data_IF_878265355855
#
_entry.id   IF_878265355855
#
_cell.length_a   1.000
_cell.length_b   1.000
_cell.length_c   1.000
_cell.angle_alpha   90.00
_cell.angle_beta   90.00
_cell.angle_gamma   90.00
#
_symmetry.space_group_name_H-M   'P 1'
#
loop_
_entity.id
_entity.type
_entity.pdbx_description
1 polymer ?
#
# COMPACT_ATOMS: atom_id res chain seq x y z
N UNK A 1 17.57 -0.90 11.97
CA UNK A 1 16.20 -0.91 11.56
C UNK A 1 15.91 0.14 10.51
N UNK A 2 14.86 -0.11 9.64
CA UNK A 2 14.55 0.78 8.74
C UNK A 2 15.00 -0.22 7.39
N UNK A 3 15.35 0.80 6.41
CA UNK A 3 15.20 -0.41 5.08
C UNK A 3 17.14 -1.27 5.03
N UNK A 4 17.22 -2.62 4.74
CA UNK A 4 18.08 -3.54 5.10
C UNK A 4 19.08 -2.51 3.59
N UNK A 5 19.81 -3.28 3.74
CA UNK A 5 21.58 -2.54 3.01
C UNK A 5 21.25 -3.28 1.48
N UNK A 6 20.48 -4.35 1.57
CA UNK A 6 20.60 -5.22 0.08
C UNK A 6 18.86 -4.44 -0.38
N UNK A 7 18.08 -4.19 -0.14
CA UNK A 7 16.70 -3.01 -0.32
C UNK A 7 17.64 -1.32 -0.85
N UNK A 8 18.47 -1.27 -0.12
CA UNK A 8 18.94 -0.25 0.03
C UNK A 8 19.91 0.18 -1.30
N UNK A 9 20.82 -0.68 -1.38
CA UNK A 9 21.32 -0.96 -2.95
C UNK A 9 20.74 -0.72 -4.40
N UNK A 10 19.38 -1.52 -4.42
CA UNK A 10 18.54 -1.21 -5.32
C UNK A 10 18.10 0.54 -5.83
N UNK A 11 18.47 1.29 -5.06
CA UNK A 11 18.16 3.04 -5.44
C UNK A 11 19.79 3.51 -6.08
N UNK A 12 19.04 4.44 -6.19
CA UNK A 12 18.10 4.92 -7.18
C UNK A 12 16.99 4.34 -8.08
N UNK A 13 15.76 3.73 -8.27
CA UNK A 13 14.57 3.51 -8.86
C UNK A 13 14.45 4.32 -10.22
N UNK A 14 15.16 3.70 -11.47
CA UNK A 14 15.18 4.22 -12.76
C UNK A 14 14.40 3.80 -13.74
N UNK A 15 13.33 4.52 -14.08
CA UNK A 15 12.15 3.84 -15.20
C UNK A 15 11.65 2.72 -14.50
N UNK A 16 10.61 1.98 -14.96
CA UNK A 16 10.32 1.35 -14.85
C UNK A 16 10.50 -0.17 -14.75
N UNK A 17 11.64 -0.54 -14.81
CA UNK A 17 12.46 -1.61 -14.82
C UNK A 17 13.46 -1.58 -13.62
N UNK A 18 13.65 -0.30 -12.87
CA UNK A 18 14.21 -0.14 -11.44
C UNK A 18 13.49 -0.79 -10.46
N UNK A 19 11.94 -0.16 -10.90
CA UNK A 19 10.75 -0.56 -9.70
C UNK A 19 10.83 -2.06 -10.03
N UNK A 20 10.39 -2.48 -11.48
CA UNK A 20 10.10 -4.12 -11.09
C UNK A 20 11.11 -4.83 -10.53
N UNK A 21 12.26 -4.31 -10.49
CA UNK A 21 13.90 -5.34 -9.99
C UNK A 21 13.60 -4.77 -8.56
N UNK A 22 13.28 -3.45 -7.95
CA UNK A 22 12.75 -3.69 -6.56
C UNK A 22 11.66 -4.60 -6.15
N UNK A 23 10.89 -5.08 -6.58
CA UNK A 23 9.46 -5.59 -6.10
C UNK A 23 10.00 -7.36 -6.68
N UNK A 24 10.42 -7.23 -7.52
CA UNK A 24 11.19 -8.86 -7.67
C UNK A 24 12.13 -9.48 -6.40
N UNK A 25 13.13 -8.06 -5.95
CA UNK A 25 13.79 -8.86 -4.64
C UNK A 25 13.22 -8.90 -3.83
N UNK A 26 12.16 -8.17 -3.33
CA UNK A 26 11.24 -7.78 -2.10
C UNK A 26 10.19 -9.20 -1.91
N UNK A 27 9.76 -10.01 -3.02
CA UNK A 27 9.19 -10.76 -3.10
C UNK A 27 9.45 -12.16 -3.61
N UNK A 28 10.92 -12.41 -3.27
CA UNK A 28 11.81 -13.33 -2.80
C UNK A 28 12.26 -13.11 -1.23
N UNK A 29 11.47 -12.91 -0.84
CA UNK A 29 11.93 -12.83 0.76
C UNK A 29 10.79 -13.16 1.33
N UNK A 30 10.49 -13.46 2.40
CA UNK A 30 9.45 -14.57 3.41
C UNK A 30 9.08 -13.21 3.84
N UNK A 31 9.52 -11.89 4.07
CA UNK A 31 8.39 -10.58 4.48
C UNK A 31 8.79 -9.69 3.62
N UNK A 32 8.42 -9.31 2.23
CA UNK A 32 8.48 -8.02 1.67
C UNK A 32 7.63 -7.02 2.14
N UNK A 33 8.90 -5.81 2.49
CA UNK A 33 8.28 -5.15 3.03
C UNK A 33 7.42 -3.80 2.37
N UNK A 34 5.85 -3.85 2.92
CA UNK A 34 4.81 -3.50 2.39
C UNK A 34 5.15 -2.53 2.70
N UNK A 35 5.91 -1.35 3.57
CA UNK A 35 5.59 -0.21 3.69
C UNK A 35 6.47 0.34 2.65
N UNK A 36 7.83 -0.01 2.44
CA UNK A 36 8.56 0.54 1.18
C UNK A 36 7.70 0.12 0.07
N UNK A 37 7.14 -0.51 -0.85
CA UNK A 37 6.69 -1.02 -1.69
C UNK A 37 5.52 0.29 -2.11
N UNK A 38 4.85 0.19 -1.03
CA UNK A 38 3.79 1.05 -1.21
C UNK A 38 3.60 2.74 -1.19
N UNK A 39 4.89 3.00 -0.66
CA UNK A 39 5.47 4.35 -0.98
C UNK A 39 6.48 4.66 -2.10
N UNK A 40 6.98 3.51 -2.70
CA UNK A 40 7.44 3.75 -4.22
C UNK A 40 6.73 4.12 -5.18
N UNK A 41 5.36 2.88 -4.57
CA UNK A 41 4.43 2.65 -6.45
C UNK A 41 3.63 4.36 -5.95
N UNK A 42 3.07 4.73 -4.40
CA UNK A 42 2.48 6.25 -4.59
C UNK A 42 3.63 6.99 -4.72
N UNK A 43 4.55 7.43 -4.83
CA UNK A 43 5.36 8.24 -5.11
C UNK A 43 5.81 8.38 -6.59
N UNK A 44 5.68 6.90 -7.63
CA UNK A 44 6.10 7.07 -8.81
C UNK A 44 4.31 7.53 -9.24
N UNK A 45 2.88 6.99 -8.91
CA UNK A 45 1.98 7.53 -9.31
C UNK A 45 1.61 8.97 -9.03
N UNK A 46 1.94 10.02 -7.94
CA UNK A 46 1.92 10.95 -7.82
C UNK A 46 2.43 11.62 -8.72
N UNK A 47 3.79 11.68 -9.40
CA UNK A 47 4.19 12.49 -10.32
C UNK A 47 3.50 11.65 -11.72
N UNK A 48 2.97 10.80 -12.08
CA UNK A 48 2.79 9.99 -13.72
C UNK A 48 1.38 10.38 -13.28
N UNK A 49 0.72 10.61 -12.67
CA UNK A 49 -0.77 10.45 -12.31
C UNK A 49 -1.13 12.17 -11.98
N UNK A 50 -1.03 12.39 -11.01
CA UNK A 50 -1.72 13.56 -9.61
C UNK A 50 -1.14 14.74 -10.10
N UNK A 51 0.41 14.63 -10.44
CA UNK A 51 0.92 16.28 -10.42
C UNK A 51 2.08 15.68 -11.72
N UNK A 52 2.11 15.88 -12.69
CA UNK A 52 2.73 15.76 -13.99
C UNK A 52 4.02 16.79 -14.36
N UNK A 53 3.80 18.14 -13.46
CA UNK A 53 4.68 18.97 -13.84
C UNK A 53 6.02 19.04 -12.95
N UNK A 54 6.81 19.28 -13.49
CA UNK A 54 8.37 17.85 -13.31
C UNK A 54 8.31 19.81 -12.36
N UNK A 55 8.80 19.46 -10.75
CA UNK A 55 8.97 20.68 -10.51
C UNK A 55 10.51 21.06 -10.34
N UNK A 56 10.54 22.83 -10.94
CA UNK A 56 11.85 22.94 -11.08
C UNK A 56 12.10 23.34 -9.73
N UNK A 57 11.96 23.44 -8.39
CA UNK A 57 12.12 24.41 -7.28
C UNK A 57 12.28 23.61 -6.18
N UNK A 58 12.01 21.87 -6.42
CA UNK A 58 12.47 21.01 -5.49
C UNK A 58 13.71 20.04 -5.70
N UNK A 59 14.52 19.99 -4.53
CA UNK A 59 15.73 19.58 -4.89
C UNK A 59 15.89 18.55 -4.22
N UNK A 60 16.06 17.28 -5.14
CA UNK A 60 16.28 16.05 -4.93
C UNK A 60 15.05 15.21 -5.52
N UNK A 61 14.15 15.76 -6.34
CA UNK A 61 12.98 15.32 -7.15
C UNK A 61 13.85 15.16 -8.43
N UNK A 62 14.17 14.23 -9.16
CA UNK A 62 14.74 14.42 -10.59
C UNK A 62 13.96 13.50 -11.64
N UNK A 63 14.16 13.85 -12.58
CA UNK A 63 13.13 13.06 -14.15
C UNK A 63 14.29 12.44 -15.26
N UNK A 64 13.91 11.29 -15.35
CA UNK A 64 14.69 10.82 -16.68
C UNK A 64 14.02 10.56 -17.73
N UNK A 65 14.21 10.46 -18.52
CA UNK A 65 13.74 10.37 -20.37
C UNK A 65 13.65 8.85 -20.00
N UNK A 66 12.37 8.56 -20.38
CA UNK A 66 12.11 6.77 -20.62
C UNK A 66 12.94 6.13 -21.83
N UNK A 67 13.34 6.78 -22.63
CA UNK A 67 13.91 6.56 -23.84
C UNK A 67 14.98 7.76 -24.35
N UNK A 68 16.41 7.35 -24.33
CA UNK A 68 17.14 8.57 -24.36
C UNK A 68 17.39 8.25 -25.50
N UNK A 69 17.15 7.05 -26.48
CA UNK A 69 17.66 7.05 -27.77
C UNK A 69 16.81 7.82 -29.00
N UNK A 70 15.47 8.03 -28.61
CA UNK A 70 14.71 8.45 -29.60
C UNK A 70 15.35 9.96 -29.82
N UNK A 71 15.38 10.62 -31.22
CA UNK A 71 15.43 11.71 -30.98
C UNK A 71 14.17 12.46 -30.77
N UNK A 72 13.65 13.93 -30.46
CA UNK A 72 12.51 14.49 -30.50
C UNK A 72 12.37 15.22 -31.48
N UNK A 73 11.84 14.24 -32.11
CA UNK A 73 10.88 14.54 -33.72
C UNK A 73 9.31 14.00 -33.47
N UNK A 74 8.55 15.45 -33.77
CA UNK A 74 7.56 15.24 -33.48
C UNK A 74 6.50 15.56 -32.23
N UNK A 75 6.51 16.54 -31.49
CA UNK A 75 4.97 16.92 -30.61
C UNK A 75 4.18 15.98 -29.78
N UNK A 76 5.74 14.41 -29.96
CA UNK A 76 5.04 13.71 -28.76
C UNK A 76 5.98 14.09 -27.39
N UNK A 77 4.82 14.38 -26.15
CA UNK A 77 5.59 15.11 -25.25
C UNK A 77 6.46 13.78 -24.52
N UNK A 78 8.33 14.10 -24.45
CA UNK A 78 9.19 13.72 -23.99
C UNK A 78 8.71 12.53 -22.72
N UNK A 79 8.31 11.55 -22.79
CA UNK A 79 7.74 10.50 -21.35
C UNK A 79 9.02 10.79 -20.56
N UNK A 80 8.65 11.18 -19.32
CA UNK A 80 9.66 11.45 -18.31
C UNK A 80 9.14 10.13 -17.48
N UNK A 81 10.39 9.80 -16.18
CA UNK A 81 9.95 9.08 -15.45
C UNK A 81 10.50 9.60 -14.07
N UNK A 82 9.50 9.31 -13.19
CA UNK A 82 10.08 10.33 -11.92
C UNK A 82 11.28 9.57 -10.82
N UNK A 83 12.72 9.88 -11.31
CA UNK A 83 13.63 8.87 -10.19
C UNK A 83 13.17 8.69 -8.56
N UNK A 84 12.96 7.66 -8.15
CA UNK A 84 13.20 7.05 -7.36
C UNK A 84 14.40 7.11 -6.17
N UNK A 85 14.71 8.61 -5.37
CA UNK A 85 16.14 8.25 -4.60
C UNK A 85 15.79 8.31 -3.56
N UNK A 86 16.96 7.25 -2.87
CA UNK A 86 16.78 6.95 -1.56
C UNK A 86 16.65 7.52 -0.58
N UNK A 87 17.45 8.73 -0.61
CA UNK A 87 17.29 9.52 0.55
C UNK A 87 15.29 9.96 1.01
N UNK A 88 14.46 10.26 -0.40
CA UNK A 88 13.29 10.74 -0.34
C UNK A 88 12.44 9.48 0.19
N UNK A 89 12.76 8.31 -0.08
CA UNK A 89 12.09 7.09 -0.11
C UNK A 89 12.69 6.21 1.59
N UNK A 90 13.66 6.87 2.07
CA UNK A 90 14.31 6.16 3.47
C UNK A 90 13.54 7.55 4.11
N UNK A 91 13.55 8.75 3.93
CA UNK A 91 12.73 9.52 5.09
C UNK A 91 11.03 9.33 5.00
N UNK A 92 10.74 8.83 4.05
CA UNK A 92 9.10 8.80 4.52
C UNK A 92 8.99 7.65 5.09
N UNK A 93 9.58 6.62 4.96
CA UNK A 93 9.09 5.16 5.86
C UNK A 93 9.98 5.14 6.90
N UNK A 94 10.96 6.12 7.19
CA UNK A 94 11.22 6.44 8.64
C UNK A 94 10.05 6.99 9.30
N UNK A 95 9.76 7.89 8.91
CA UNK A 95 8.33 9.10 9.35
C UNK A 95 7.20 8.02 9.48
N UNK A 96 6.85 6.92 8.36
CA UNK A 96 6.00 6.30 8.48
C UNK A 96 6.28 5.36 10.12
N UNK A 97 7.39 4.09 10.05
CA UNK A 97 7.69 3.43 11.05
C UNK A 97 7.61 4.21 12.40
N UNK A 98 8.62 5.64 12.55
CA UNK A 98 8.27 6.07 13.64
C UNK A 98 7.16 6.69 14.41
N UNK A 99 6.27 7.33 13.73
CA UNK A 99 5.03 7.41 14.07
C UNK A 99 4.29 6.30 14.41
N UNK A 100 4.40 4.86 13.76
CA UNK A 100 3.57 3.73 14.44
C UNK A 100 4.46 3.59 15.52
N UNK A 101 5.76 3.37 15.53
CA UNK A 101 6.12 2.99 16.89
C UNK A 101 6.39 3.68 17.94
N UNK A 102 6.13 5.00 17.44
CA UNK A 102 5.91 5.75 18.74
C UNK A 102 4.58 5.82 19.26
N UNK A 103 3.27 5.89 18.37
CA UNK A 103 2.20 5.40 19.06
C UNK A 103 1.48 4.03 19.68
N UNK A 104 2.00 3.43 19.75
CA UNK A 104 1.86 1.70 19.86
C UNK A 104 3.36 1.01 20.94
N UNK A 105 2.90 1.27 22.76
CA UNK A 105 3.88 0.61 23.46
C UNK A 105 3.55 -1.27 23.57
N UNK A 106 4.36 -1.83 22.80
CA UNK A 106 4.30 -3.62 22.49
C UNK A 106 4.53 -4.08 23.68
N UNK A 107 4.81 -3.24 24.74
CA UNK A 107 4.84 -4.13 26.41
C UNK A 107 3.57 -3.92 26.90
N UNK A 108 2.74 -3.25 26.91
CA UNK A 108 1.31 -3.22 27.43
C UNK A 108 0.13 -4.16 26.84
N UNK A 109 0.67 -4.72 25.77
CA UNK A 109 0.24 -6.01 24.86
C UNK A 109 0.64 -7.57 25.24
N UNK A 110 -0.05 -7.98 26.00
CA UNK A 110 0.06 -9.39 26.06
C UNK A 110 -0.16 -10.08 24.83
N UNK A 111 0.94 -11.02 24.32
CA UNK A 111 0.63 -11.43 22.94
C UNK A 111 0.63 -13.39 23.35
N UNK A 112 -1.01 -13.90 23.69
CA UNK A 112 -0.96 -15.04 23.51
C UNK A 112 -0.89 -16.04 22.77
N UNK A 113 -0.02 -17.18 22.86
CA UNK A 113 0.72 -18.28 22.40
C UNK A 113 1.50 -17.58 20.80
N UNK A 114 1.52 -16.46 20.95
CA UNK A 114 2.70 -16.11 19.84
C UNK A 114 1.66 -15.18 18.67
N UNK A 115 0.43 -15.21 18.79
CA UNK A 115 -0.29 -13.96 17.87
C UNK A 115 -0.46 -12.84 18.71
N UNK A 116 -1.32 -11.86 18.02
CA UNK A 116 -1.60 -10.68 18.43
C UNK A 116 -3.08 -10.73 18.84
N UNK A 117 -3.35 -10.17 19.70
CA UNK A 117 -4.30 -9.94 20.24
C UNK A 117 -5.18 -8.35 19.92
N UNK A 118 -6.86 -8.48 20.49
CA UNK A 118 -7.91 -7.85 19.24
C UNK A 118 -7.84 -6.55 19.29
N UNK A 119 -6.90 -5.84 21.05
CA UNK A 119 -6.96 -5.12 21.94
C UNK A 119 -5.76 -4.31 21.03
N UNK A 120 -4.24 -4.88 20.74
CA UNK A 120 -3.39 -4.56 20.04
C UNK A 120 -3.99 -4.13 18.51
N UNK A 121 -4.22 -5.06 17.63
CA UNK A 121 -4.77 -5.12 16.04
C UNK A 121 -5.77 -3.38 16.22
N UNK A 122 -6.91 -3.38 17.11
CA UNK A 122 -7.44 -2.39 17.23
C UNK A 122 -6.66 -1.23 17.50
N UNK A 123 -5.88 -0.95 18.88
CA UNK A 123 -4.98 0.17 18.73
C UNK A 123 -4.19 0.59 17.60
N UNK A 124 -3.36 -0.41 16.67
CA UNK A 124 -3.27 0.06 15.02
C UNK A 124 -3.78 0.34 14.64
N UNK A 125 -5.44 -0.26 14.92
CA UNK A 125 -5.94 0.51 13.39
C UNK A 125 -6.83 2.23 14.02
N UNK A 126 -6.55 2.59 14.73
CA UNK A 126 -6.95 4.01 15.74
C UNK A 126 -5.91 4.61 15.87
N UNK A 127 -4.49 4.51 15.60
CA UNK A 127 -3.20 5.07 15.44
C UNK A 127 -3.55 5.51 13.78
N UNK A 128 -3.94 4.72 12.60
CA UNK A 128 -3.67 5.18 11.61
C UNK A 128 -5.21 6.02 11.07
N UNK A 129 -6.25 5.33 12.05
CA UNK A 129 -7.38 6.50 11.66
C UNK A 129 -7.43 7.72 12.69
N UNK A 130 -6.86 7.79 13.27
CA UNK A 130 -7.11 9.45 14.25
C UNK A 130 -5.67 10.29 13.54
N UNK A 131 -4.86 9.52 11.97
CA UNK A 131 -3.81 10.20 11.36
C UNK A 131 -4.42 10.54 10.13
N UNK A 132 -5.54 10.33 9.87
CA UNK A 132 -6.24 10.65 8.75
C UNK A 132 -7.25 12.42 8.72
N UNK A 133 -6.93 12.89 8.19
CA UNK A 133 -7.59 14.37 7.66
C UNK A 133 -9.27 14.21 8.25
N UNK A 134 -9.63 14.75 9.12
CA UNK A 134 -10.89 14.67 9.22
C UNK A 134 -12.48 14.92 8.18
N UNK A 135 -11.88 15.95 7.39
CA UNK A 135 -12.57 15.80 6.52
C UNK A 135 -11.51 15.88 4.99
N UNK A 136 -12.35 14.78 3.89
CA UNK A 136 -11.72 14.89 1.89
C UNK A 136 -12.33 14.13 1.93
N UNK A 137 -12.56 13.77 0.27
CA UNK A 137 -13.55 13.44 -0.28
C UNK A 137 -12.51 11.82 -0.18
N UNK A 138 -13.87 11.04 0.14
CA UNK A 138 -13.18 9.14 0.07
C UNK A 138 -12.89 8.44 -0.63
N UNK A 139 -13.71 9.10 -1.93
CA UNK A 139 -14.16 8.42 -3.07
C UNK A 139 -12.63 9.10 -4.35
N UNK A 140 -12.20 10.24 -3.93
CA UNK A 140 -11.00 11.00 -4.54
C UNK A 140 -9.82 9.72 -4.81
N UNK A 141 -9.27 9.95 -6.14
CA UNK A 141 -8.44 8.70 -6.78
C UNK A 141 -6.88 9.47 -5.96
N UNK A 142 -5.86 8.13 -5.78
CA UNK A 142 -4.83 8.55 -5.67
C UNK A 142 -4.62 8.84 -4.37
N UNK A 143 -5.59 8.29 -3.28
CA UNK A 143 -5.07 8.43 -2.18
C UNK A 143 -5.22 6.64 -1.35
N UNK A 144 -4.48 5.46 -2.00
CA UNK A 144 -4.52 4.42 -1.36
C UNK A 144 -3.30 4.16 -1.03
N UNK A 145 -2.84 4.69 -1.11
CA UNK A 145 -1.17 4.43 -0.89
C UNK A 145 -0.80 5.25 0.08
N UNK A 146 0.67 4.58 0.85
CA UNK A 146 1.29 4.93 2.25
C UNK A 146 1.78 6.76 1.95
N UNK A 147 2.18 6.53 0.76
CA UNK A 147 2.67 8.21 0.30
C UNK A 147 1.58 9.25 0.82
N UNK A 148 0.27 8.66 0.20
CA UNK A 148 -0.62 9.09 0.38
C UNK A 148 -0.94 9.75 2.06
N UNK A 149 -0.92 8.63 3.04
CA UNK A 149 -1.45 9.02 4.37
C UNK A 149 0.17 9.87 4.93
N UNK A 150 1.44 9.70 4.35
CA UNK A 150 2.53 10.31 5.04
C UNK A 150 2.38 11.76 4.10
N UNK A 151 2.12 11.76 3.15
CA UNK A 151 2.45 13.10 2.58
C UNK A 151 0.96 14.33 2.93
N UNK A 152 0.00 13.65 2.49
CA UNK A 152 -1.55 14.18 2.75
C UNK A 152 -2.62 14.07 3.72
N UNK A 153 -2.44 13.29 4.92
CA UNK A 153 -3.29 12.73 5.66
C UNK A 153 -4.78 11.94 5.24
N UNK A 154 -4.72 11.38 3.98
CA UNK A 154 -5.72 11.00 3.49
C UNK A 154 -5.67 9.18 2.94
N UNK A 155 -6.36 8.75 3.25
CA UNK A 155 -6.55 7.48 2.74
C UNK A 155 -8.11 7.16 2.53
N UNK A 156 -8.52 6.14 1.14
CA UNK A 156 -9.42 5.31 0.75
C UNK A 156 -9.90 3.82 2.00
N UNK A 157 -11.06 3.92 1.57
CA UNK A 157 -11.45 2.78 2.59
C UNK A 157 -10.42 1.57 2.05
N UNK A 158 -9.93 0.74 1.10
CA UNK A 158 -9.49 -0.15 1.47
C UNK A 158 -7.97 0.18 2.15
N UNK A 159 -7.43 1.53 1.48
CA UNK A 159 -6.28 1.99 2.07
C UNK A 159 -5.62 1.96 3.17
N UNK A 160 -6.55 2.10 3.83
CA UNK A 160 -7.20 2.12 5.08
C UNK A 160 -6.39 1.06 5.87
N UNK A 161 -7.35 -0.45 5.40
CA UNK A 161 -7.11 -1.67 5.81
C UNK A 161 -5.54 -1.87 5.64
N UNK A 162 -5.44 -1.54 4.44
CA UNK A 162 -3.81 -2.19 4.15
C UNK A 162 -2.74 -1.42 4.53
N UNK A 163 -2.96 -0.15 5.37
CA UNK A 163 -2.23 1.09 5.91
C UNK A 163 -2.03 0.05 7.66
N UNK A 164 -3.18 -0.53 7.90
CA UNK A 164 -3.41 -1.15 9.52
C UNK A 164 -1.72 -2.61 9.22
N UNK A 165 -2.08 -3.02 8.04
CA UNK A 165 -1.04 -4.17 8.08
C UNK A 165 -0.12 -3.94 7.94
N UNK A 166 0.84 -3.07 7.21
CA UNK A 166 1.82 -2.53 6.77
C UNK A 166 2.56 -2.03 8.48
N UNK A 167 1.31 -1.05 8.89
CA UNK A 167 1.91 -0.48 10.34
C UNK A 167 2.09 -1.88 11.68
N UNK A 168 1.51 -3.03 11.58
CA UNK A 168 1.58 -4.34 11.93
C UNK A 168 2.65 -4.94 11.97
N UNK A 169 3.18 -4.74 10.46
CA UNK A 169 4.37 -5.18 10.04
C UNK A 169 5.56 -4.74 10.61
N UNK A 170 5.32 -3.52 10.28
CA UNK A 170 6.59 -2.50 11.38
C UNK A 170 6.85 -3.20 12.68
N UNK A 171 5.75 -2.99 13.31
CA UNK A 171 5.78 -3.80 14.66
C UNK A 171 6.34 -5.48 14.99
N UNK A 172 6.39 -5.91 13.95
CA UNK A 172 6.79 -7.19 13.86
C UNK A 172 5.49 -8.35 14.70
N UNK A 173 4.62 -8.04 13.85
CA UNK A 173 3.27 -8.77 13.83
C UNK A 173 3.02 -9.37 12.58
N UNK A 174 3.71 -10.63 12.80
CA UNK A 174 3.75 -10.72 11.37
C UNK A 174 1.79 -11.86 11.09
N UNK A 175 1.39 -11.85 12.32
CA UNK A 175 0.21 -13.04 12.02
C UNK A 175 -1.15 -11.85 11.74
N UNK A 176 -0.39 -10.33 11.55
CA UNK A 176 -1.86 -9.95 10.91
C UNK A 176 -2.06 -9.60 9.46
N UNK A 177 -2.31 -10.28 9.10
CA UNK A 177 -2.90 -9.97 6.95
C UNK A 177 -3.85 -9.24 6.54
N UNK A 178 -4.55 -9.08 5.92
CA UNK A 178 -5.50 -8.37 4.88
C UNK A 178 -6.22 -9.77 4.61
N UNK A 179 -7.81 -8.84 4.45
CA UNK A 179 -8.65 -9.84 3.95
C UNK A 179 -9.58 -9.41 3.00
N UNK A 180 -9.71 -9.46 2.13
CA UNK A 180 -10.55 -8.83 0.54
C UNK A 180 -11.72 -9.49 0.48
N UNK A 181 -12.98 -8.96 0.34
CA UNK A 181 -14.02 -9.11 -0.12
C UNK A 181 -13.72 -8.36 -1.93
N UNK A 182 -14.74 -8.57 -2.59
CA UNK A 182 -15.25 -7.56 -3.89
C UNK A 182 -15.24 -6.39 -3.61
N UNK A 183 -15.76 -6.04 -2.36
CA UNK A 183 -16.11 -4.45 -2.29
C UNK A 183 -15.66 -3.82 -0.95
N UNK A 184 -15.10 -4.77 -0.15
CA UNK A 184 -14.40 -4.52 1.43
C UNK A 184 -13.15 -5.06 1.70
N UNK A 185 -12.28 -4.39 2.52
CA UNK A 185 -11.46 -4.66 3.31
C UNK A 185 -10.77 -4.75 4.72
N UNK A 186 -10.52 -5.69 5.64
CA UNK A 186 -10.38 -5.66 6.72
C UNK A 186 -9.63 -6.82 6.97
N UNK A 187 -9.00 -6.54 8.84
CA UNK A 187 -7.67 -7.71 8.69
C UNK A 187 -8.11 -9.37 9.33
N UNK A 188 -7.46 -10.26 9.41
CA UNK A 188 -7.80 -11.38 9.82
C UNK A 188 -6.15 -11.65 10.77
N UNK A 189 -6.30 -11.88 11.84
CA UNK A 189 -5.30 -12.16 13.00
C UNK A 189 -5.05 -13.49 13.60
N UNK A 190 -3.80 -13.55 14.41
CA UNK A 190 -4.07 -14.83 15.72
C UNK A 190 -3.90 -15.86 14.93
N UNK A 191 -4.11 -17.41 15.63
CA UNK A 191 -4.08 -18.59 14.84
C UNK A 191 -4.74 -18.54 13.77
N UNK A 192 -3.55 -18.80 12.51
CA UNK A 192 -3.94 -19.59 11.53
C UNK A 192 -5.71 -18.59 11.03
N UNK A 193 -5.31 -17.18 10.89
CA UNK A 193 -6.23 -16.33 10.48
C UNK A 193 -7.65 -16.48 10.77
N UNK A 194 -8.02 -16.83 12.27
CA UNK A 194 -9.40 -17.13 12.70
C UNK A 194 -9.85 -16.35 13.24
N UNK A 195 -9.71 -14.57 13.86
CA UNK A 195 -9.98 -14.14 14.06
C UNK A 195 -9.82 -12.73 13.49
N UNK A 196 -10.90 -12.30 13.33
CA UNK A 196 -11.15 -11.04 12.34
C UNK A 196 -11.46 -9.51 12.68
N UNK A 197 -10.86 -8.70 12.50
CA UNK A 197 -11.89 -7.04 12.82
C UNK A 197 -11.38 -6.16 11.89
N UNK A 198 -12.89 -5.57 11.60
CA UNK A 198 -12.92 -3.95 11.16
C UNK A 198 -11.84 -3.05 11.27
N UNK A 199 -11.40 -2.38 10.15
CA UNK A 199 -10.27 -1.61 10.38
C UNK A 199 -10.74 -0.26 10.10
N UNK A 200 -11.76 -0.30 8.78
CA UNK A 200 -11.72 0.69 8.04
C UNK A 200 -13.52 0.87 8.25
N UNK A 201 -14.10 2.10 7.19
CA UNK A 201 -15.45 2.32 7.21
C UNK A 201 -15.90 1.50 5.43
N UNK A 202 -17.29 0.95 5.54
CA UNK A 202 -17.80 0.69 4.50
C UNK A 202 -19.08 1.46 4.07
N UNK A 203 -18.90 1.65 2.69
CA UNK A 203 -20.25 2.96 2.31
C UNK A 203 -20.40 4.30 3.04
N UNK A 204 -21.14 5.31 2.97
CA UNK A 204 -21.64 6.70 3.27
C UNK A 204 -22.03 6.49 4.70
N UNK A 205 -22.42 5.53 5.07
CA UNK A 205 -23.27 5.82 6.89
C UNK A 205 -22.36 5.77 7.88
N UNK A 206 -22.64 5.94 8.87
CA UNK A 206 -22.06 6.44 10.41
C UNK A 206 -22.06 5.80 11.12
N UNK A 207 -22.34 4.32 10.43
CA UNK A 207 -21.60 3.00 11.57
C UNK A 207 -20.34 2.56 12.08
N UNK A 208 -19.80 3.18 12.55
CA UNK A 208 -18.44 2.92 13.28
C UNK A 208 -18.39 1.53 13.83
N UNK A 209 -17.78 0.17 12.77
CA UNK A 209 -17.92 -1.24 13.19
C UNK A 209 -16.59 -1.37 13.45
N UNK A 210 -15.44 -0.43 13.17
CA UNK A 210 -14.31 -0.81 13.80
C UNK A 210 -13.77 -1.51 14.97
N UNK A 211 -13.03 -2.51 14.94
CA UNK A 211 -12.77 -3.64 16.18
C UNK A 211 -14.02 -4.69 16.32
N UNK A 212 -15.08 -4.59 15.48
CA UNK A 212 -16.05 -5.60 15.63
C UNK A 212 -15.09 -7.47 14.40
N UNK A 213 -16.01 -8.33 15.35
CA UNK A 213 -16.13 -9.13 14.16
C UNK A 213 -16.79 -8.81 12.76
N UNK A 214 -16.52 -9.88 11.96
CA UNK A 214 -17.06 -10.00 10.67
C UNK A 214 -17.99 -10.86 10.71
N UNK A 215 -18.18 -12.05 11.73
CA UNK A 215 -19.25 -12.91 11.80
C UNK A 215 -20.61 -12.72 11.41
N UNK A 216 -21.52 -11.48 11.73
CA UNK A 216 -22.65 -10.96 11.83
C UNK A 216 -22.84 -10.96 10.42
N UNK A 217 -21.79 -10.41 9.32
CA UNK A 217 -22.02 -9.81 8.08
C UNK A 217 -22.37 -11.66 6.99
N UNK A 218 -21.12 -12.13 7.79
CA UNK A 218 -20.82 -13.63 7.34
C UNK A 218 -22.58 -14.66 7.29
N UNK A 219 -23.11 -14.33 8.78
CA UNK A 219 -24.27 -15.11 9.02
C UNK A 219 -25.07 -14.87 8.09
N UNK A 220 -25.39 -13.38 7.57
CA UNK A 220 -26.02 -12.52 6.86
C UNK A 220 -26.21 -13.12 5.86
N UNK A 221 -25.52 -13.67 5.45
CA UNK A 221 -24.87 -14.59 4.08
C UNK A 221 -25.16 -13.03 2.75
N UNK A 222 -24.22 -11.67 3.05
CA UNK A 222 -24.66 -10.96 2.22
C UNK A 222 -23.20 -10.65 1.88
N UNK A 223 -23.32 -10.35 0.41
CA UNK A 223 -22.49 -10.71 -0.75
C UNK A 223 -21.12 -9.30 -0.55
N UNK A 224 -20.95 -8.72 0.67
CA UNK A 224 -20.03 -7.84 0.97
C UNK A 224 -19.03 -8.58 1.61
N UNK A 225 -19.44 -10.03 2.09
CA UNK A 225 -18.59 -11.00 3.26
C UNK A 225 -18.62 -11.87 2.73
N UNK A 226 -18.98 -12.62 1.13
CA UNK A 226 -18.57 -13.54 0.46
C UNK A 226 -19.19 -14.50 1.04
N UNK A 227 -19.81 -15.00 2.22
CA UNK A 227 -20.62 -16.03 2.74
C UNK A 227 -19.56 -16.73 3.61
N UNK A 228 -18.32 -16.12 4.08
CA UNK A 228 -17.44 -16.37 4.50
C UNK A 228 -15.55 -16.67 3.38
N UNK A 229 -16.19 -16.58 2.35
CA UNK A 229 -15.10 -17.09 1.17
C UNK A 229 -14.85 -15.98 1.00
N UNK A 230 -14.09 -15.07 1.66
CA UNK A 230 -13.47 -13.89 1.37
C UNK A 230 -11.94 -14.18 1.24
N UNK A 231 -10.76 -13.71 0.50
CA UNK A 231 -9.45 -13.88 0.29
C UNK A 231 -8.60 -13.35 1.70
N UNK A 232 -8.68 -14.69 2.23
CA UNK A 232 -7.25 -13.94 2.94
C UNK A 232 -5.99 -13.99 2.61
N UNK A 233 -5.30 -12.49 2.95
CA UNK A 233 -4.06 -12.23 1.98
C UNK A 233 -2.79 -13.49 2.46
N UNK A 234 -2.06 -13.57 1.75
CA UNK A 234 -0.52 -13.90 2.29
C UNK A 234 0.51 -12.36 2.29
N UNK A 235 1.78 -12.00 2.36
CA UNK A 235 2.29 -11.49 2.29
C UNK A 235 2.34 -10.71 0.61
N UNK A 236 2.39 -11.97 -0.16
CA UNK A 236 2.93 -11.75 -1.56
C UNK A 236 1.62 -11.21 -2.16
N UNK A 237 0.34 -12.03 -1.62
CA UNK A 237 -0.73 -11.26 -2.38
C UNK A 237 -1.68 -9.87 -2.08
N UNK A 238 -0.53 -9.40 -0.50
CA UNK A 238 -0.54 -8.19 0.02
C UNK A 238 0.15 -7.46 -1.04
N UNK A 239 0.99 -7.84 -1.34
CA UNK A 239 2.03 -7.18 -2.67
C UNK A 239 1.27 -7.36 -3.72
N UNK A 240 0.29 -8.00 -4.12
CA UNK A 240 -0.66 -8.43 -5.39
C UNK A 240 -1.60 -6.93 -5.14
N UNK A 241 -2.21 -7.22 -4.34
CA UNK A 241 -2.92 -6.09 -3.76
C UNK A 241 -2.84 -4.94 -3.74
N UNK A 242 -1.50 -4.13 -3.93
CA UNK A 242 -0.87 -2.66 -3.33
C UNK A 242 -0.46 -2.66 -5.38
N UNK A 243 -0.38 -3.67 -6.31
CA UNK A 243 -0.28 -3.54 -7.48
C UNK A 243 -1.96 -3.28 -8.55
N UNK A 244 -2.65 -4.30 -8.00
CA UNK A 244 -3.83 -3.82 -8.63
C UNK A 244 -4.76 -2.65 -8.04
N UNK A 245 -4.14 -1.78 -6.41
CA UNK A 245 -4.23 -0.73 -6.66
C UNK A 245 -3.51 0.47 -6.89
N UNK A 246 -2.55 0.29 -8.14
CA UNK A 246 -2.25 1.47 -8.58
C UNK A 246 -3.83 1.74 -9.44
N UNK A 247 -3.43 3.42 -9.92
CA UNK A 247 -4.49 3.79 -10.32
C UNK A 247 -4.38 4.78 -11.78
N UNK A 248 -3.64 4.08 -12.75
CA UNK A 248 -3.45 4.76 -13.99
C UNK A 248 -4.15 6.63 -14.45
N UNK A 249 -5.31 6.87 -14.13
CA UNK A 249 -5.86 7.92 -14.44
C UNK A 249 -5.65 8.85 -13.99
N UNK A 250 -5.05 9.83 -14.71
CA UNK A 250 -4.75 11.54 -14.70
C UNK A 250 -6.02 12.18 -14.63
N UNK A 251 -7.27 11.68 -15.28
CA UNK A 251 -8.44 12.75 -15.22
C UNK A 251 -9.89 11.68 -15.83
N UNK A 252 -10.78 12.09 -16.07
CA UNK A 252 -11.84 11.45 -16.74
C UNK A 252 -11.40 10.60 -17.91
N UNK A 253 -10.75 10.65 -18.61
CA UNK A 253 -10.56 10.35 -20.09
C UNK A 253 -9.21 10.19 -20.86
N UNK A 254 -8.44 10.12 -19.32
CA UNK A 254 -6.66 9.82 -20.13
C UNK A 254 -6.32 9.07 -18.55
N UNK A 255 -5.30 8.29 -19.19
CA UNK A 255 -4.64 7.52 -18.17
C UNK A 255 -2.81 7.84 -18.71
N UNK A 256 -2.12 7.54 -17.75
CA UNK A 256 -1.08 7.25 -17.73
C UNK A 256 -0.64 6.03 -18.12
N UNK A 257 0.54 6.07 -19.57
CA UNK A 257 0.87 4.91 -20.29
C UNK A 257 2.07 4.12 -19.71
N UNK A 258 2.67 4.76 -18.65
CA UNK A 258 3.79 4.50 -17.71
C UNK A 258 3.28 3.95 -16.69
N UNK A 259 2.44 4.29 -15.65
CA UNK A 259 1.38 3.41 -14.93
C UNK A 259 0.71 2.14 -15.19
N UNK A 260 0.04 2.62 -16.38
CA UNK A 260 -0.39 1.09 -17.33
C UNK A 260 0.24 -0.12 -17.38
N UNK A 261 1.87 0.61 -18.20
CA UNK A 261 2.59 -0.56 -18.45
C UNK A 261 3.38 -1.25 -16.93
N UNK A 262 3.92 -0.05 -15.79
CA UNK A 262 4.20 -0.76 -14.57
C UNK A 262 3.09 -1.58 -14.00
N UNK A 263 1.86 -1.44 -13.85
CA UNK A 263 1.31 -2.61 -13.17
C UNK A 263 0.98 -3.80 -14.27
N UNK A 264 1.30 -3.18 -15.07
CA UNK A 264 0.90 -4.62 -15.85
C UNK A 264 2.38 -5.49 -15.56
N UNK A 265 3.35 -4.61 -15.65
CA UNK A 265 4.68 -5.93 -15.61
C UNK A 265 4.79 -6.58 -14.60
N UNK A 266 4.44 -5.65 -13.07
CA UNK A 266 4.26 -5.95 -11.90
C UNK A 266 3.20 -7.55 -11.59
N UNK A 267 1.87 -7.32 -12.77
CA UNK A 267 1.05 -8.45 -12.19
C UNK A 267 1.84 -9.69 -13.20
N UNK A 268 2.24 -9.84 -14.29
CA UNK A 268 3.12 -10.54 -15.00
C UNK A 268 4.37 -11.13 -13.97
N UNK A 269 5.27 -10.13 -13.13
CA UNK A 269 6.15 -11.06 -12.05
C UNK A 269 5.62 -11.86 -11.49
N UNK A 270 4.06 -11.15 -10.86
CA UNK A 270 3.26 -11.41 -9.93
C UNK A 270 2.85 -12.66 -10.41
N UNK A 271 2.30 -13.35 -11.30
CA UNK A 271 1.49 -14.16 -11.95
C UNK A 271 2.86 -14.92 -12.27
N UNK A 272 4.01 -15.28 -12.74
CA UNK A 272 4.90 -16.27 -12.94
C UNK A 272 5.75 -16.57 -11.54
N UNK A 273 5.08 -16.00 -10.15
CA UNK A 273 5.77 -16.51 -9.55
C UNK A 273 4.35 -17.11 -8.67
N UNK A 274 2.98 -17.10 -9.24
CA UNK A 274 2.29 -17.97 -8.58
C UNK A 274 1.84 -16.98 -7.67
N UNK A 275 1.62 -15.91 -7.71
CA UNK A 275 1.53 -14.85 -6.40
C UNK A 275 -0.40 -14.53 -7.04
N UNK A 276 -1.04 -15.24 -7.92
CA UNK A 276 -2.21 -14.90 -8.21
C UNK A 276 -3.02 -15.74 -8.55
N UNK A 277 -2.42 -17.23 -8.12
CA UNK A 277 -3.46 -18.10 -8.00
C UNK A 277 -4.74 -18.34 -6.77
N UNK A 278 -4.59 -17.46 -6.47
CA UNK A 278 -6.12 -17.54 -5.63
C UNK A 278 -6.30 -16.09 -6.26
#
# INVERSE_FOLDING_TARGET
MGLRSAQKRLFPLRGIDGVVALFEAELARAEPDLALLSLVLGFVEHFLAVNRVVPVNVPGVRFEPLDPARPSSSSSSSSCFPVVELGLVSALHARFTAQIRGAVDLSQYRRPAGGSGRELVKKVSDVIWNSLSRSYFKDRAHIQSLFSLITGTKLDSSGVAFAVVAACQVLGLQDVHLALSEDHAWVIFGKDGEETAEVTWHGKGNEDRRGQTVSAGVSERSWLYLKGSYLKCTRNMEVTFMVCAINPSVDLHTDSAELLQLQQRLLWLLYDHGDLER
#
